data_IF_518497788211
#
_entry.id   IF_518497788211
#
_cell.length_a   1.000
_cell.length_b   1.000
_cell.length_c   1.000
_cell.angle_alpha   90.00
_cell.angle_beta   90.00
_cell.angle_gamma   90.00
#
_symmetry.space_group_name_H-M   'P 1'
#
loop_
_entity.id
_entity.type
_entity.pdbx_description
1 polymer ?
#
# COMPACT_ATOMS: atom_id res chain seq x y z
N UNK A 1 0.65 -4.66 -17.84
CA UNK A 1 0.53 -3.04 -17.87
C UNK A 1 2.45 -3.24 -18.70
N UNK A 2 3.25 -3.65 -17.78
CA UNK A 2 4.49 -3.52 -17.90
C UNK A 2 5.28 -4.24 -18.96
N UNK A 3 4.37 -5.36 -19.98
CA UNK A 3 5.04 -5.90 -21.02
C UNK A 3 4.58 -5.49 -21.87
N UNK A 4 3.41 -4.36 -22.40
CA UNK A 4 3.78 -3.35 -23.36
C UNK A 4 4.13 -1.93 -23.52
N UNK A 5 4.32 -1.59 -22.17
CA UNK A 5 5.29 -0.01 -22.23
C UNK A 5 6.72 -0.50 -22.16
N UNK A 6 7.26 0.75 -22.99
CA UNK A 6 8.62 0.86 -22.27
C UNK A 6 8.92 1.12 -21.59
N UNK A 7 10.25 1.17 -20.67
CA UNK A 7 10.69 0.59 -19.58
C UNK A 7 10.36 2.00 -19.07
N UNK A 8 10.96 2.97 -19.44
CA UNK A 8 10.92 4.13 -19.38
C UNK A 8 9.59 5.32 -18.84
N UNK A 9 8.92 4.32 -19.79
CA UNK A 9 7.38 5.15 -19.55
C UNK A 9 6.65 4.52 -18.35
N UNK A 10 6.96 3.07 -18.22
CA UNK A 10 6.70 2.17 -16.55
C UNK A 10 7.09 2.78 -15.61
N UNK A 11 8.84 3.11 -15.54
CA UNK A 11 9.07 3.65 -14.40
C UNK A 11 8.35 5.58 -14.19
N UNK A 12 8.24 5.93 -15.17
CA UNK A 12 7.43 7.89 -15.17
C UNK A 12 6.37 7.15 -14.37
N UNK A 13 5.41 6.06 -14.96
CA UNK A 13 4.15 6.24 -14.26
C UNK A 13 4.31 5.50 -13.15
N UNK A 14 5.30 4.17 -12.50
CA UNK A 14 5.63 3.80 -11.13
C UNK A 14 5.95 5.49 -10.30
N UNK A 15 6.98 6.23 -10.93
CA UNK A 15 7.45 7.58 -10.24
C UNK A 15 6.14 8.06 -9.66
N UNK A 16 4.78 8.33 -10.85
CA UNK A 16 4.06 9.31 -10.29
C UNK A 16 2.87 8.54 -9.18
N UNK A 17 3.01 7.30 -9.12
CA UNK A 17 2.26 6.54 -7.96
C UNK A 17 2.55 6.25 -7.00
N UNK A 18 4.18 5.87 -6.90
CA UNK A 18 5.02 5.92 -5.51
C UNK A 18 4.72 7.08 -4.78
N UNK A 19 5.07 8.53 -5.82
CA UNK A 19 4.62 9.60 -4.98
C UNK A 19 3.44 10.61 -4.62
N UNK A 20 2.59 10.00 -5.67
CA UNK A 20 1.06 10.26 -5.01
C UNK A 20 0.60 9.23 -4.02
N UNK A 21 1.03 7.99 -3.74
CA UNK A 21 0.80 7.22 -2.82
C UNK A 21 1.25 7.11 -1.52
N UNK A 22 2.89 7.78 -1.64
CA UNK A 22 3.23 8.15 -0.40
C UNK A 22 2.60 9.05 0.35
N UNK A 23 2.50 10.09 -0.32
CA UNK A 23 1.84 11.45 0.17
C UNK A 23 0.41 11.04 0.90
N UNK A 24 -0.25 10.37 0.51
CA UNK A 24 -1.72 9.52 0.92
C UNK A 24 -1.40 9.35 2.07
N UNK A 25 -0.68 7.86 1.83
CA UNK A 25 -0.59 6.91 3.32
C UNK A 25 0.06 8.56 4.65
N UNK A 26 1.46 8.98 3.86
CA UNK A 26 1.86 9.77 5.09
C UNK A 26 0.55 10.52 5.78
N UNK A 27 0.33 11.13 4.79
CA UNK A 27 -1.37 12.24 4.93
C UNK A 27 -2.07 11.50 6.17
N UNK A 28 -2.23 10.13 6.49
CA UNK A 28 -3.23 9.52 7.23
C UNK A 28 -1.82 8.57 8.25
N UNK A 29 -0.91 9.15 8.23
CA UNK A 29 0.15 9.01 9.40
C UNK A 29 0.44 7.06 9.41
N UNK A 30 0.39 7.07 8.09
CA UNK A 30 1.36 5.88 7.72
C UNK A 30 2.73 5.86 7.65
N UNK A 31 3.45 4.68 8.23
CA UNK A 31 4.99 4.92 7.64
C UNK A 31 5.14 3.89 6.59
N UNK A 32 6.05 4.39 5.71
CA UNK A 32 5.93 3.83 4.61
C UNK A 32 7.09 2.70 4.69
N UNK A 33 6.46 1.07 4.88
CA UNK A 33 7.81 -0.01 4.61
C UNK A 33 8.57 -0.06 3.50
N UNK A 34 8.06 -0.31 2.42
CA UNK A 34 9.03 -0.40 1.06
C UNK A 34 8.17 -0.23 -0.17
N UNK A 35 8.71 -0.10 -1.11
CA UNK A 35 8.35 -0.58 -2.66
C UNK A 35 8.26 -2.20 -3.06
N UNK A 36 7.58 -2.50 -3.31
CA UNK A 36 7.92 -3.98 -3.96
C UNK A 36 7.55 -4.50 -5.40
N UNK A 37 8.65 -4.08 -6.13
CA UNK A 37 8.55 -4.28 -7.40
C UNK A 37 6.66 -2.57 -7.86
N UNK A 38 6.28 -3.16 -7.84
CA UNK A 38 4.98 -1.93 -8.39
C UNK A 38 3.88 -1.96 -7.22
N UNK A 39 4.13 -2.54 -6.01
CA UNK A 39 3.57 -2.35 -4.80
C UNK A 39 4.23 -0.95 -4.53
N UNK A 40 3.14 -0.90 -2.88
CA UNK A 40 3.87 0.37 -2.12
C UNK A 40 3.15 -0.30 -1.02
N UNK A 41 4.17 -0.42 0.24
CA UNK A 41 3.52 -0.92 1.84
C UNK A 41 3.41 0.22 2.73
N UNK A 42 2.38 0.13 3.58
CA UNK A 42 2.23 1.00 4.35
C UNK A 42 1.62 0.57 5.57
N UNK A 43 2.48 0.97 6.47
CA UNK A 43 1.95 0.63 8.18
C UNK A 43 1.48 1.50 8.89
N UNK A 44 0.56 1.13 9.55
CA UNK A 44 -0.44 1.70 10.75
C UNK A 44 -0.37 1.40 11.72
N UNK A 45 0.32 2.22 12.59
CA UNK A 45 1.02 1.44 14.11
C UNK A 45 -0.14 2.21 14.94
N UNK A 46 -0.14 1.43 16.08
CA UNK A 46 -1.23 1.92 17.07
C UNK A 46 -0.40 3.01 17.92
N UNK A 47 0.33 2.69 17.86
CA UNK A 47 1.42 3.87 18.77
C UNK A 47 1.96 5.35 18.18
N UNK A 48 0.86 4.84 16.93
CA UNK A 48 1.21 6.48 15.99
C UNK A 48 -0.39 6.85 15.50
N UNK A 49 -1.13 6.26 15.44
CA UNK A 49 -2.63 6.62 14.92
C UNK A 49 -3.53 5.76 16.18
N UNK A 50 -4.39 6.07 16.81
CA UNK A 50 -5.30 5.06 17.71
C UNK A 50 -6.32 3.92 16.99
N UNK A 51 -6.42 4.83 16.38
CA UNK A 51 -7.38 4.18 15.16
C UNK A 51 -7.15 3.71 13.44
N UNK A 52 -5.76 3.22 13.65
CA UNK A 52 -5.30 2.26 12.65
C UNK A 52 -5.63 1.85 11.58
N UNK A 53 -6.74 1.21 12.05
CA UNK A 53 -7.41 0.43 11.03
C UNK A 53 -8.53 0.83 9.72
N UNK A 54 -9.31 2.00 10.75
CA UNK A 54 -9.61 3.12 9.84
C UNK A 54 -9.14 3.88 9.08
N UNK A 55 -8.02 4.52 9.85
CA UNK A 55 -6.77 4.93 8.95
C UNK A 55 -6.49 4.51 7.84
N UNK A 56 -5.96 2.90 8.03
CA UNK A 56 -5.22 2.33 6.67
C UNK A 56 -6.66 1.99 5.68
N UNK A 57 -8.21 2.05 5.93
CA UNK A 57 -9.11 1.42 5.33
C UNK A 57 -9.31 3.02 4.44
N UNK A 58 -9.25 4.36 5.17
CA UNK A 58 -9.15 5.78 4.16
C UNK A 58 -8.18 5.72 3.99
N UNK A 59 -6.87 5.44 3.65
CA UNK A 59 -5.94 5.78 3.10
C UNK A 59 -5.79 4.99 1.63
N UNK A 60 -6.71 3.85 1.80
CA UNK A 60 -7.00 2.96 0.71
C UNK A 60 -7.82 4.17 -0.71
N UNK A 61 -9.13 4.17 0.11
CA UNK A 61 -10.18 5.18 -0.19
C UNK A 61 -9.57 6.18 -1.11
N UNK A 62 -8.51 6.71 -0.40
CA UNK A 62 -7.75 7.71 -0.88
C UNK A 62 -6.87 7.69 -2.44
N UNK A 63 -6.22 6.66 -2.30
CA UNK A 63 -5.38 5.96 -3.09
C UNK A 63 -6.12 5.44 -4.47
N UNK A 64 -7.57 4.81 -4.26
CA UNK A 64 -8.45 4.69 -5.44
C UNK A 64 -8.68 5.75 -6.02
N UNK A 65 -8.98 6.98 -5.15
CA UNK A 65 -9.66 8.44 -5.45
C UNK A 65 -8.90 8.64 -7.01
N UNK A 66 -7.08 8.72 -5.78
CA UNK A 66 -6.16 9.57 -6.89
C UNK A 66 -5.71 8.73 -7.89
N UNK A 67 -5.92 7.30 -8.06
CA UNK A 67 -5.54 6.81 -9.18
C UNK A 67 -6.83 6.97 -10.27
N UNK A 68 -7.75 7.48 -9.72
CA UNK A 68 -8.88 8.10 -10.82
C UNK A 68 -9.76 6.95 -10.72
N UNK A 69 -10.06 6.30 -9.93
CA UNK A 69 -11.14 5.01 -9.60
C UNK A 69 -12.47 5.89 -9.27
N UNK A 70 -13.50 5.88 -10.38
CA UNK A 70 -14.29 6.29 -9.77
C UNK A 70 -14.79 7.99 -11.00
N UNK A 71 -13.64 8.09 -11.71
CA UNK A 71 -13.65 9.18 -12.24
C UNK A 71 -13.90 9.31 -13.86
N UNK A 72 -15.03 9.83 -14.28
CA UNK A 72 -15.78 9.26 -15.87
C UNK A 72 -14.72 8.94 -16.93
N UNK A 73 -13.62 8.81 -16.68
CA UNK A 73 -12.22 8.88 -17.29
C UNK A 73 -11.77 7.34 -17.41
N UNK A 74 -12.11 6.71 -16.56
CA UNK A 74 -11.16 5.37 -15.63
C UNK A 74 -10.42 5.71 -14.69
N UNK A 75 -9.74 4.88 -14.38
CA UNK A 75 -8.50 4.84 -13.65
C UNK A 75 -7.37 5.15 -14.49
N UNK A 76 -6.22 6.05 -14.27
CA UNK A 76 -5.28 6.37 -14.79
C UNK A 76 -3.83 5.26 -14.60
N UNK A 77 -4.76 4.82 -13.38
CA UNK A 77 -3.56 3.42 -12.64
C UNK A 77 -4.92 2.43 -12.73
N UNK A 78 -4.95 1.56 -12.75
CA UNK A 78 -5.80 0.48 -12.39
C UNK A 78 -5.18 -0.09 -11.01
N UNK A 79 -5.49 -0.15 -9.96
CA UNK A 79 -4.40 -0.45 -8.72
C UNK A 79 -5.76 -1.80 -8.03
N UNK A 80 -5.55 -2.70 -7.21
CA UNK A 80 -5.86 -3.32 -5.97
C UNK A 80 -5.27 -3.30 -4.72
N UNK A 81 -6.28 -3.33 -3.42
CA UNK A 81 -5.85 -2.59 -2.30
C UNK A 81 -6.09 -4.06 -1.41
N UNK A 82 -5.44 -4.33 -0.42
CA UNK A 82 -5.44 -5.09 0.57
C UNK A 82 -5.50 -4.84 2.08
N UNK A 83 -6.18 -4.67 2.83
CA UNK A 83 -6.18 -3.80 4.18
C UNK A 83 -6.31 -5.22 5.15
N UNK A 84 -5.57 -5.22 6.18
CA UNK A 84 -5.70 -5.96 7.30
C UNK A 84 -4.81 -5.44 8.52
N UNK A 85 -5.55 -6.21 9.72
CA UNK A 85 -4.71 -5.49 11.67
C UNK A 85 -4.92 -6.52 11.97
N UNK A 86 -3.80 -7.19 12.13
CA UNK A 86 -3.12 -8.27 13.51
C UNK A 86 -2.15 -8.01 14.16
N UNK A 87 -1.88 -8.76 14.99
CA UNK A 87 -0.21 -8.84 15.67
C UNK A 87 0.75 -9.03 14.52
N UNK A 88 1.89 -7.64 14.62
CA UNK A 88 3.26 -8.32 13.65
C UNK A 88 4.52 -8.05 14.72
N UNK A 89 5.32 -8.32 14.31
CA UNK A 89 6.92 -7.94 14.90
C UNK A 89 7.19 -6.18 14.13
N UNK A 90 7.04 -5.54 14.58
CA UNK A 90 7.57 -4.15 13.48
C UNK A 90 9.09 -3.81 14.20
N UNK A 91 9.92 -3.86 13.75
CA UNK A 91 11.10 -2.96 13.98
C UNK A 91 12.50 -3.12 12.68
N UNK A 92 13.27 -3.67 13.30
CA UNK A 92 14.61 -3.15 11.98
C UNK A 92 14.51 -5.03 11.66
N UNK A 93 15.00 -5.38 10.57
CA UNK A 93 15.16 -6.59 10.40
C UNK A 93 16.28 -6.89 9.14
N UNK A 94 17.54 -7.79 9.39
CA UNK A 94 18.98 -7.60 8.68
C UNK A 94 20.11 -7.43 10.07
N UNK A 95 21.17 -7.87 9.03
CA UNK A 95 22.02 -7.26 9.54
C UNK A 95 23.07 -6.39 9.36
N UNK A 96 23.90 -5.61 10.17
CA UNK A 96 25.01 -4.68 9.54
C UNK A 96 24.80 -3.15 8.56
N UNK A 97 24.93 -3.92 7.31
CA UNK A 97 25.49 -2.28 6.74
C UNK A 97 23.72 -2.76 5.94
N UNK A 98 22.79 -3.87 6.17
CA UNK A 98 21.71 -3.58 4.99
C UNK A 98 20.23 -4.08 6.02
N UNK A 99 20.27 -3.52 6.41
CA UNK A 99 18.75 -3.21 7.41
C UNK A 99 17.36 -2.18 7.57
N UNK A 100 16.23 -3.46 7.06
CA UNK A 100 15.11 -2.39 6.65
C UNK A 100 14.08 -2.37 8.51
N UNK A 101 13.46 -1.33 8.34
CA UNK A 101 12.37 -1.47 9.46
C UNK A 101 11.49 -1.50 8.52
N UNK A 102 10.53 -2.66 9.26
CA UNK A 102 10.05 -3.53 8.35
C UNK A 102 9.07 -4.15 9.37
N UNK A 103 7.60 -4.88 9.29
CA UNK A 103 6.75 -5.36 9.93
C UNK A 103 7.05 -6.89 9.39
N UNK A 104 6.80 -7.68 10.20
CA UNK A 104 7.01 -9.93 10.11
C UNK A 104 5.89 -10.08 10.72
N UNK A 105 5.06 -11.20 10.17
CA UNK A 105 4.44 -12.22 10.54
C UNK A 105 3.20 -12.38 9.92
N UNK A 106 2.26 -13.19 10.62
CA UNK A 106 1.17 -13.23 9.20
C UNK A 106 -0.23 -12.95 9.35
N UNK A 107 0.01 -11.36 10.26
CA UNK A 107 -0.98 -10.13 9.72
C UNK A 107 -0.13 -9.80 8.27
N UNK A 108 1.03 -9.66 8.03
CA UNK A 108 1.52 -8.85 6.88
C UNK A 108 1.52 -9.98 5.85
N UNK A 109 1.42 -11.14 5.71
CA UNK A 109 1.04 -11.89 5.10
C UNK A 109 -0.53 -12.02 4.25
N UNK A 110 -1.29 -11.60 5.27
CA UNK A 110 -2.57 -11.44 5.05
C UNK A 110 -2.87 -10.28 4.72
N UNK A 111 -2.42 -9.41 4.59
CA UNK A 111 -2.79 -8.04 3.81
C UNK A 111 -1.89 -8.31 2.07
N UNK A 112 -1.03 -8.68 2.09
CA UNK A 112 -0.18 -9.26 0.84
C UNK A 112 -0.87 -10.10 -0.10
N UNK A 113 -1.66 -10.95 0.66
CA UNK A 113 -2.58 -12.16 0.03
C UNK A 113 -3.77 -11.01 -0.30
N UNK A 114 -4.33 -10.66 0.67
CA UNK A 114 -5.63 -9.69 -0.30
C UNK A 114 -5.02 -8.48 -1.48
N UNK A 115 -4.33 -8.07 -1.05
CA UNK A 115 -3.80 -7.01 -1.96
C UNK A 115 -3.35 -7.82 -3.87
N UNK A 116 -2.89 -8.93 -3.52
CA UNK A 116 -2.45 -9.61 -4.84
C UNK A 116 -4.01 -10.35 -5.29
N UNK A 117 -5.29 -10.66 -4.44
CA UNK A 117 -6.43 -10.99 -4.61
C UNK A 117 -7.39 -10.05 -5.20
N UNK A 118 -7.29 -8.50 -4.54
CA UNK A 118 -7.94 -7.57 -4.94
C UNK A 118 -7.55 -7.36 -6.37
N UNK A 119 -8.85 -6.85 -7.17
CA UNK A 119 -9.04 -6.62 -8.48
C UNK A 119 -8.92 -5.04 -8.31
N UNK A 120 -9.02 -4.28 -10.10
CA UNK A 120 -8.84 -2.99 -10.20
C UNK A 120 -10.06 -2.45 -9.77
N UNK A 121 -9.88 -1.06 -8.46
CA UNK A 121 -10.70 -0.76 -7.85
C UNK A 121 -11.46 -1.58 -6.68
N UNK A 122 -10.92 -2.73 -6.45
CA UNK A 122 -11.16 -3.09 -5.11
C UNK A 122 -10.40 -2.81 -4.03
N UNK A 123 -11.33 -2.72 -2.75
CA UNK A 123 -10.30 -2.37 -1.29
C UNK A 123 -10.99 -3.30 -0.51
N UNK A 124 -10.21 -4.64 -0.94
CA UNK A 124 -10.63 -5.66 0.44
C UNK A 124 -9.79 -5.41 1.66
N UNK A 125 -11.04 -5.97 2.82
CA UNK A 125 -10.73 -5.88 4.39
C UNK A 125 -11.20 -6.73 5.04
N UNK A 126 -10.36 -7.20 5.98
CA UNK A 126 -10.47 -8.12 6.83
C UNK A 126 -11.40 -7.88 8.27
N UNK A 127 -12.66 -8.77 8.83
CA UNK A 127 -13.24 -7.75 9.68
C UNK A 127 -12.14 -8.07 10.54
N UNK A 128 -11.29 -7.81 10.89
CA UNK A 128 -10.01 -7.71 11.47
C UNK A 128 -9.73 -6.24 11.86
N UNK A 129 -9.87 -5.68 10.60
CA UNK A 129 -9.74 -4.00 10.25
C UNK A 129 -10.82 -3.48 10.58
#
# INVERSE_FOLDING_TARGET
>A
MAERMMPAEFASLMNRFFKSGSDILIGCDALIDKFVGDELIGLFLPAIVAGHPAAAVEAGRRLLSATGHGEPGGPWLPIGIGVHSGTAYVGSVGDGLVADFTAMGDAVNVAARLASQAGPGELLVTEAA
#
